data_IF_425738583217
#
_entry.id   IF_425738583217
#
_cell.length_a   1.000
_cell.length_b   1.000
_cell.length_c   1.000
_cell.angle_alpha   90.00
_cell.angle_beta   90.00
_cell.angle_gamma   90.00
#
_symmetry.space_group_name_H-M   'P 1'
#
loop_
_entity.id
_entity.type
_entity.pdbx_description
1 polymer ?
#
# COMPACT_ATOMS: atom_id res chain seq x y z
N UNK A 1 -4.00 0.24 1.27
CA UNK A 1 -5.27 1.19 1.27
C UNK A 1 -5.84 0.29 0.96
N UNK A 2 -7.53 -0.80 1.86
CA UNK A 2 -8.34 -1.61 0.93
C UNK A 2 -9.15 -0.51 0.51
N UNK A 3 -9.63 0.06 -0.42
CA UNK A 3 -10.49 0.52 -1.32
C UNK A 3 -11.98 -0.62 -1.29
N UNK A 4 -12.95 -0.54 -0.44
CA UNK A 4 -14.00 -1.52 -0.13
C UNK A 4 -15.28 -0.35 0.53
N UNK A 5 -15.96 -0.27 -0.16
CA UNK A 5 -17.05 0.45 0.23
C UNK A 5 -18.69 -0.23 -0.12
N UNK A 6 -18.48 -1.19 1.48
CA UNK A 6 -19.15 -2.22 2.03
C UNK A 6 -19.11 -3.60 1.77
N UNK A 7 -19.13 -4.31 2.67
CA UNK A 7 -19.24 -5.99 2.69
C UNK A 7 -18.93 -7.16 1.30
N UNK A 8 -17.63 -6.50 1.53
CA UNK A 8 -16.51 -7.21 0.03
C UNK A 8 -17.06 -7.10 -1.52
N UNK A 9 -18.06 -5.17 -1.92
CA UNK A 9 -18.23 -4.55 -2.87
C UNK A 9 -16.99 -3.87 -3.75
N UNK A 10 -16.53 -4.08 -4.34
CA UNK A 10 -15.22 -3.31 -5.04
C UNK A 10 -15.69 -1.82 -4.61
N UNK A 11 -14.72 -1.25 -4.43
CA UNK A 11 -15.42 0.63 -4.17
C UNK A 11 -15.07 1.42 -5.48
N UNK A 12 -15.85 2.14 -6.27
CA UNK A 12 -15.93 2.73 -7.03
C UNK A 12 -14.43 3.81 -7.25
N UNK A 13 -13.94 3.93 -8.02
CA UNK A 13 -12.47 4.74 -8.30
C UNK A 13 -13.06 6.45 -7.61
N UNK A 14 -14.14 6.62 -8.26
CA UNK A 14 -14.72 8.30 -8.26
C UNK A 14 -14.97 8.35 -6.43
N UNK A 15 -15.57 7.17 -5.75
CA UNK A 15 -15.56 7.40 -4.41
C UNK A 15 -14.11 7.09 -3.34
N UNK A 16 -13.58 6.73 -4.25
CA UNK A 16 -12.36 6.48 -3.18
C UNK A 16 -11.13 7.89 -2.55
N UNK A 17 -11.75 8.69 -3.18
CA UNK A 17 -10.87 10.13 -3.18
C UNK A 17 -11.58 11.26 -3.79
N UNK A 18 -11.44 11.77 -2.44
CA UNK A 18 -12.48 12.89 -1.87
C UNK A 18 -12.05 13.98 -2.79
N UNK A 19 -12.85 15.10 -3.89
CA UNK A 19 -12.00 16.44 -4.03
C UNK A 19 -12.03 17.32 -3.43
N UNK A 20 -11.81 17.08 -2.39
CA UNK A 20 -11.47 18.09 -0.94
C UNK A 20 -9.93 18.53 -0.83
N UNK A 21 -9.54 19.76 -1.37
CA UNK A 21 -8.10 19.78 -1.51
C UNK A 21 -7.27 19.56 -2.58
N UNK A 22 -7.98 19.15 -3.90
CA UNK A 22 -7.89 18.60 -5.19
C UNK A 22 -7.95 20.15 -5.90
N UNK A 23 -7.09 20.23 -7.07
CA UNK A 23 -6.89 20.95 -8.01
C UNK A 23 -7.92 20.34 -9.04
N UNK A 24 -9.19 21.79 -9.31
CA UNK A 24 -10.23 21.08 -10.44
C UNK A 24 -10.36 22.10 -11.69
N UNK A 25 -10.26 21.85 -12.98
CA UNK A 25 -10.22 22.11 -13.98
C UNK A 25 -11.59 21.77 -15.16
N UNK A 26 -12.45 22.83 -15.56
CA UNK A 26 -14.01 22.73 -16.34
C UNK A 26 -13.40 21.99 -17.77
N UNK A 27 -12.03 21.74 -18.43
CA UNK A 27 -12.11 21.78 -19.39
C UNK A 27 -10.64 21.16 -19.91
N UNK A 28 -9.53 21.69 -19.34
CA UNK A 28 -8.07 21.03 -19.44
C UNK A 28 -7.37 20.10 -18.47
N UNK A 29 -7.05 19.05 -18.52
CA UNK A 29 -7.13 18.19 -17.63
C UNK A 29 -5.23 18.47 -17.22
N UNK A 30 -4.97 18.86 -18.09
CA UNK A 30 -3.15 19.20 -17.65
C UNK A 30 -2.95 20.07 -16.60
N UNK A 31 -4.32 21.16 -15.90
CA UNK A 31 -4.38 22.16 -15.39
C UNK A 31 -5.36 21.35 -13.75
N UNK A 32 -5.64 20.29 -14.09
CA UNK A 32 -6.36 19.74 -12.86
C UNK A 32 -5.11 18.27 -12.56
N UNK A 33 -5.73 18.00 -11.04
CA UNK A 33 -5.47 16.79 -10.29
C UNK A 33 -5.63 15.75 -10.72
N UNK A 34 -5.10 14.64 -11.23
CA UNK A 34 -5.28 13.23 -11.82
C UNK A 34 -5.67 12.18 -11.07
N UNK A 35 -6.88 11.40 -11.19
CA UNK A 35 -6.43 9.79 -11.02
C UNK A 35 -5.84 9.02 -12.45
N UNK A 36 -4.90 8.23 -12.17
CA UNK A 36 -4.11 7.24 -12.93
C UNK A 36 -4.71 5.97 -12.32
N UNK A 37 -5.30 4.88 -12.91
CA UNK A 37 -4.89 3.41 -12.89
C UNK A 37 -4.23 3.00 -13.86
N UNK A 38 -3.40 1.74 -13.13
CA UNK A 38 -2.78 0.39 -13.95
C UNK A 38 -4.09 -0.64 -13.97
N UNK A 39 -4.28 -1.04 -15.36
CA UNK A 39 -5.70 -1.97 -15.42
C UNK A 39 -5.25 -2.90 -16.44
N UNK A 40 -6.24 -3.69 -16.80
CA UNK A 40 -5.97 -4.55 -18.29
C UNK A 40 -6.72 -3.69 -18.98
N UNK A 41 -6.77 -4.00 -20.72
CA UNK A 41 -7.70 -3.75 -21.50
C UNK A 41 -7.34 -4.37 -22.61
N UNK A 42 -8.26 -5.66 -23.14
CA UNK A 42 -8.51 -6.65 -23.87
C UNK A 42 -7.51 -7.69 -23.85
N UNK A 43 -6.86 -7.74 -22.13
CA UNK A 43 -6.09 -8.65 -21.50
C UNK A 43 -4.41 -8.12 -21.81
N UNK A 44 -4.43 -6.55 -22.31
CA UNK A 44 -3.26 -6.28 -21.99
C UNK A 44 -3.40 -4.84 -21.07
N UNK A 45 -1.62 -4.91 -20.74
CA UNK A 45 -1.88 -3.37 -19.34
C UNK A 45 -2.24 -2.23 -19.87
N UNK A 46 -2.81 -1.40 -19.35
CA UNK A 46 -3.18 -0.09 -19.72
C UNK A 46 -3.41 1.17 -18.64
N UNK A 47 -2.85 2.21 -18.87
CA UNK A 47 -3.33 3.45 -17.98
C UNK A 47 -4.36 4.15 -18.50
N UNK A 48 -5.58 3.83 -17.42
CA UNK A 48 -6.87 4.71 -17.35
C UNK A 48 -6.39 6.17 -16.57
N UNK A 49 -6.92 7.06 -17.77
CA UNK A 49 -6.45 8.29 -16.15
C UNK A 49 -8.01 9.44 -17.07
N UNK A 50 -8.01 9.92 -15.42
CA UNK A 50 -9.07 10.93 -14.84
C UNK A 50 -8.83 12.25 -14.39
N UNK A 51 -9.63 13.29 -14.51
CA UNK A 51 -9.26 14.73 -14.08
C UNK A 51 -10.57 15.04 -13.42
N UNK A 52 -10.10 15.62 -12.07
CA UNK A 52 -11.04 16.27 -11.43
C UNK A 52 -11.74 17.72 -11.92
N UNK A 53 -12.99 17.09 -12.63
CA UNK A 53 -13.47 18.58 -13.76
C UNK A 53 -14.27 19.16 -12.15
N UNK A 54 -14.15 20.65 -12.70
CA UNK A 54 -14.55 21.31 -11.33
C UNK A 54 -16.41 21.75 -12.22
N UNK A 55 -16.88 20.70 -12.66
CA UNK A 55 -18.56 21.01 -13.35
C UNK A 55 -18.59 19.71 -12.82
N UNK A 56 -18.06 18.37 -12.81
CA UNK A 56 -18.38 17.19 -12.71
C UNK A 56 -17.76 15.89 -12.46
N UNK A 57 -16.45 16.68 -11.38
CA UNK A 57 -16.02 15.52 -10.78
C UNK A 57 -15.23 14.93 -11.81
N UNK A 58 -14.92 13.83 -11.26
CA UNK A 58 -13.60 12.45 -11.51
C UNK A 58 -14.38 12.54 -13.04
N UNK A 59 -13.64 13.25 -14.38
CA UNK A 59 -13.98 12.65 -15.71
C UNK A 59 -12.94 12.15 -16.50
N UNK A 60 -12.97 10.95 -17.22
CA UNK A 60 -12.35 10.53 -17.96
C UNK A 60 -11.54 10.92 -18.99
N UNK A 61 -10.52 10.41 -19.52
CA UNK A 61 -9.43 11.19 -20.70
C UNK A 61 -9.15 9.71 -21.10
N UNK A 62 -10.01 10.47 -22.42
CA UNK A 62 -9.33 9.31 -23.50
C UNK A 62 -7.74 9.62 -24.05
N UNK A 63 -7.31 8.16 -23.97
CA UNK A 63 -5.75 8.80 -24.64
C UNK A 63 -5.45 7.74 -25.65
N UNK A 64 -4.77 8.36 -26.57
CA UNK A 64 -3.85 6.85 -27.35
C UNK A 64 -2.99 6.24 -26.71
N UNK A 65 -3.30 5.15 -26.98
CA UNK A 65 -1.72 3.75 -26.75
C UNK A 65 -0.89 3.39 -27.98
N UNK A 66 0.34 3.43 -27.82
CA UNK A 66 0.82 2.73 -29.61
C UNK A 66 1.00 1.95 -29.28
N UNK A 67 0.22 0.47 -30.16
CA UNK A 67 0.62 -0.87 -29.56
C UNK A 67 1.92 -1.42 -30.30
N UNK A 68 1.95 -2.80 -29.99
CA UNK A 68 3.63 -3.18 -29.98
C UNK A 68 3.98 -3.12 -32.25
N UNK A 69 2.60 -2.89 -33.00
CA UNK A 69 3.05 -3.05 -34.43
C UNK A 69 3.31 -1.65 -34.84
N UNK A 70 3.31 -0.23 -33.86
CA UNK A 70 3.33 0.69 -34.47
C UNK A 70 1.55 1.44 -34.80
N UNK A 71 0.26 0.73 -34.55
CA UNK A 71 -1.08 1.25 -34.65
C UNK A 71 -1.05 1.87 -33.07
N UNK A 72 -2.17 2.92 -33.64
CA UNK A 72 -2.52 3.37 -32.40
C UNK A 72 -3.81 3.21 -32.17
N UNK A 73 -4.16 3.03 -30.85
CA UNK A 73 -5.28 2.04 -29.94
C UNK A 73 -6.12 3.26 -29.15
N UNK A 74 -7.60 3.95 -30.01
CA UNK A 74 -7.57 4.92 -28.62
C UNK A 74 -8.40 4.17 -27.17
N UNK A 75 -7.83 4.40 -26.26
CA UNK A 75 -8.78 3.88 -24.85
C UNK A 75 -9.20 4.93 -24.35
N UNK A 76 -10.37 4.72 -24.30
CA UNK A 76 -11.69 5.17 -23.93
C UNK A 76 -12.10 4.53 -22.12
N UNK A 77 -11.61 5.27 -21.04
CA UNK A 77 -12.07 4.56 -19.32
C UNK A 77 -13.59 4.87 -19.30
N UNK A 78 -13.83 3.66 -18.73
CA UNK A 78 -15.78 3.50 -18.08
C UNK A 78 -15.60 4.65 -17.13
N UNK A 79 -16.31 5.64 -16.80
CA UNK A 79 -17.10 6.64 -15.88
C UNK A 79 -16.03 6.24 -14.31
N UNK A 80 -15.70 7.29 -13.92
CA UNK A 80 -14.79 6.77 -12.80
C UNK A 80 -16.15 6.38 -11.18
N UNK A 81 -17.35 6.34 -11.71
CA UNK A 81 -18.23 6.10 -10.63
C UNK A 81 -18.86 4.62 -11.24
N UNK A 82 -18.39 4.10 -12.46
CA UNK A 82 -18.27 2.47 -12.55
C UNK A 82 -17.09 1.58 -12.94
N UNK A 83 -16.03 2.35 -12.50
CA UNK A 83 -14.37 1.74 -12.79
C UNK A 83 -14.37 1.13 -11.22
N UNK A 84 -15.00 -0.34 -10.60
CA UNK A 84 -14.24 -1.00 -9.72
C UNK A 84 -12.73 -1.06 -9.45
N UNK A 85 -12.39 -0.65 -7.75
CA UNK A 85 -11.15 -0.66 -7.92
C UNK A 85 -11.18 -2.15 -7.02
N UNK A 86 -10.29 -3.14 -7.61
CA UNK A 86 -10.24 -4.80 -6.76
C UNK A 86 -9.35 -4.51 -5.61
N UNK A 87 -9.15 -5.44 -5.07
CA UNK A 87 -8.59 -5.32 -3.84
C UNK A 87 -7.22 -6.05 -4.91
N UNK A 88 -5.87 -5.47 -4.20
CA UNK A 88 -4.45 -5.51 -4.80
C UNK A 88 -4.54 -4.45 -5.76
N UNK A 89 -5.17 -3.85 -6.43
CA UNK A 89 -4.45 -2.55 -7.10
C UNK A 89 -4.99 -1.52 -6.93
N UNK A 90 -4.22 -0.86 -7.35
CA UNK A 90 -3.54 0.84 -6.78
C UNK A 90 -4.08 1.52 -7.97
N UNK A 91 -4.46 2.82 -7.66
CA UNK A 91 -4.05 3.83 -8.38
C UNK A 91 -3.49 5.65 -7.77
N UNK A 92 -2.99 6.15 -8.83
CA UNK A 92 -2.07 6.93 -8.30
C UNK A 92 -2.89 8.84 -8.38
N UNK A 93 -2.55 9.08 -7.72
CA UNK A 93 -3.10 10.68 -7.52
C UNK A 93 -1.47 11.76 -8.08
N UNK A 94 -1.90 12.11 -9.32
CA UNK A 94 -0.87 13.23 -9.94
C UNK A 94 -1.57 14.49 -9.67
N UNK A 95 -1.18 15.42 -8.84
CA UNK A 95 -1.21 17.06 -8.94
C UNK A 95 -0.50 17.46 -9.46
N UNK A 96 -1.61 18.54 -9.88
CA UNK A 96 -0.90 19.81 -10.57
C UNK A 96 -0.18 20.91 -10.47
N UNK A 97 0.84 21.11 -11.36
CA UNK A 97 2.11 22.11 -10.87
C UNK A 97 1.62 23.27 -10.04
N UNK A 98 2.43 23.32 -8.65
CA UNK A 98 2.34 23.75 -7.59
C UNK A 98 1.38 23.63 -6.20
N UNK A 99 0.55 22.33 -6.66
CA UNK A 99 -0.63 22.03 -5.44
C UNK A 99 0.25 21.63 -4.15
N UNK A 100 -0.20 22.41 -2.83
CA UNK A 100 0.68 21.77 -1.67
C UNK A 100 -0.21 21.35 -0.68
N UNK A 101 -1.67 20.98 -0.71
CA UNK A 101 -2.71 21.25 0.07
C UNK A 101 -3.03 19.38 0.28
N UNK A 102 -3.04 19.11 1.67
CA UNK A 102 -3.51 18.01 1.90
C UNK A 102 -4.43 17.31 1.34
N UNK A 103 -4.54 16.18 0.98
CA UNK A 103 -5.47 15.22 0.21
C UNK A 103 -5.86 14.41 1.09
N UNK A 104 -7.56 13.98 1.04
CA UNK A 104 -8.57 12.84 1.58
C UNK A 104 -8.35 11.62 0.85
N UNK A 105 -8.45 10.65 1.12
CA UNK A 105 -8.48 9.12 0.65
C UNK A 105 -9.87 8.79 1.42
N UNK A 106 -10.69 8.54 0.58
CA UNK A 106 -12.15 8.06 1.09
C UNK A 106 -12.04 6.42 1.06
N UNK A 107 -12.26 5.21 1.96
CA UNK A 107 -12.66 4.43 2.14
C UNK A 107 -13.09 3.75 3.29
N UNK A 108 -13.96 2.59 3.39
CA UNK A 108 -13.97 1.67 4.39
C UNK A 108 -13.46 0.64 4.86
N UNK A 109 -13.26 0.26 5.93
CA UNK A 109 -12.28 -0.80 6.56
C UNK A 109 -13.10 -2.11 6.41
N UNK A 110 -13.07 -3.03 5.66
CA UNK A 110 -14.51 -4.46 6.26
C UNK A 110 -13.59 -4.41 7.48
N UNK A 111 -15.10 -4.95 8.11
CA UNK A 111 -15.14 -5.41 9.44
C UNK A 111 -15.16 -6.57 9.48
N UNK A 112 -15.27 -7.87 8.31
CA UNK A 112 -15.11 -9.00 8.62
C UNK A 112 -13.02 -9.12 8.48
N UNK A 113 -12.76 -9.34 8.71
CA UNK A 113 -11.13 -9.72 9.42
C UNK A 113 -10.60 -10.69 8.35
N UNK A 114 -9.81 -10.86 7.62
CA UNK A 114 -8.82 -11.35 6.55
C UNK A 114 -7.75 -11.86 6.56
N UNK A 115 -7.26 -12.85 6.62
CA UNK A 115 -5.70 -13.44 6.54
C UNK A 115 -5.50 -13.29 5.13
N UNK A 116 -3.83 -13.58 5.29
CA UNK A 116 -3.23 -13.20 3.73
C UNK A 116 -2.15 -14.12 4.09
N UNK A 117 -1.59 -15.36 2.72
CA UNK A 117 -0.46 -16.28 3.15
C UNK A 117 0.75 -15.51 2.55
N UNK A 118 1.41 -15.27 3.44
CA UNK A 118 2.94 -14.28 2.88
C UNK A 118 3.52 -15.65 2.74
N UNK A 119 4.45 -15.65 0.87
CA UNK A 119 5.15 -16.15 0.05
C UNK A 119 6.82 -16.00 0.45
N UNK A 120 7.73 -16.72 0.38
CA UNK A 120 9.22 -16.50 0.20
C UNK A 120 9.18 -15.22 -0.63
N UNK A 121 10.73 -14.11 0.04
CA UNK A 121 10.64 -13.07 -0.58
C UNK A 121 10.74 -11.91 0.08
N UNK A 122 10.59 -10.30 -0.43
CA UNK A 122 10.57 -9.83 0.04
C UNK A 122 8.99 -8.65 -0.39
N UNK A 123 8.09 -8.74 0.51
CA UNK A 123 6.90 -8.20 0.15
C UNK A 123 6.75 -7.43 1.23
N UNK A 124 5.92 -6.43 0.21
CA UNK A 124 5.34 -5.36 0.93
C UNK A 124 3.74 -5.32 1.66
N UNK A 125 4.14 -4.66 3.00
CA UNK A 125 2.87 -4.99 4.14
C UNK A 125 2.75 -3.41 4.47
N UNK A 126 1.59 -3.45 3.99
CA UNK A 126 0.26 -1.87 4.41
C UNK A 126 -0.87 -2.12 5.11
N UNK A 127 -0.61 -1.53 6.18
CA UNK A 127 -1.98 -1.59 7.48
C UNK A 127 -2.22 -0.08 7.72
N UNK A 128 -3.43 0.05 6.56
CA UNK A 128 -4.07 1.56 6.83
C UNK A 128 -5.42 1.73 7.09
N UNK A 129 -5.51 0.81 8.13
CA UNK A 129 -6.42 1.25 9.20
C UNK A 129 -6.41 1.52 10.43
N UNK A 130 -4.86 1.60 10.72
CA UNK A 130 -4.60 2.04 12.30
C UNK A 130 -3.53 3.23 12.17
N UNK A 131 -4.24 4.13 13.31
CA UNK A 131 -3.54 5.63 14.05
C UNK A 131 -2.03 5.42 13.86
N UNK A 132 -1.32 3.83 14.52
CA UNK A 132 -0.08 3.57 14.55
C UNK A 132 -0.15 2.39 14.96
N UNK A 133 0.82 1.28 14.34
CA UNK A 133 1.17 -0.07 14.92
C UNK A 133 1.86 -0.48 15.65
N UNK A 134 1.84 -1.19 16.79
CA UNK A 134 3.13 -1.51 17.86
C UNK A 134 3.33 -3.05 17.03
N UNK A 135 4.59 -3.41 16.21
CA UNK A 135 5.10 -4.19 15.61
C UNK A 135 5.23 -5.65 16.68
N UNK A 136 5.21 -5.84 18.16
CA UNK A 136 5.31 -6.81 19.27
C UNK A 136 3.83 -7.03 19.18
N UNK A 137 2.87 -6.19 19.06
CA UNK A 137 1.36 -6.67 19.36
C UNK A 137 0.75 -7.43 18.04
N UNK A 138 1.55 -7.45 17.14
CA UNK A 138 0.51 -8.56 16.22
C UNK A 138 0.97 -9.47 16.05
N UNK A 139 0.21 -10.89 16.22
CA UNK A 139 0.83 -12.24 15.80
C UNK A 139 1.21 -12.98 14.91
N UNK A 140 3.27 -12.73 15.13
CA UNK A 140 4.41 -13.40 14.45
C UNK A 140 4.34 -14.64 14.37
N UNK A 141 3.54 -15.85 14.84
CA UNK A 141 3.81 -16.96 15.11
C UNK A 141 4.18 -17.53 13.64
N UNK A 142 5.19 -18.26 13.80
CA UNK A 142 5.74 -18.98 12.58
C UNK A 142 6.72 -17.73 11.98
N UNK A 143 7.04 -16.57 12.25
CA UNK A 143 8.36 -15.66 11.66
C UNK A 143 9.57 -16.69 12.39
N UNK A 144 10.54 -16.56 11.19
CA UNK A 144 11.75 -16.81 11.54
C UNK A 144 13.01 -16.08 12.74
N UNK A 145 12.96 -16.84 13.74
CA UNK A 145 14.65 -15.87 14.14
C UNK A 145 15.43 -16.93 14.51
N UNK A 146 16.14 -16.13 15.48
CA UNK A 146 17.58 -17.01 15.58
C UNK A 146 18.26 -16.06 16.91
N UNK A 147 18.84 -16.48 18.03
CA UNK A 147 19.82 -16.22 18.64
C UNK A 147 20.82 -15.07 18.42
N UNK A 148 20.14 -13.43 18.42
CA UNK A 148 20.54 -12.48 17.92
C UNK A 148 20.16 -12.34 16.73
N UNK A 149 21.37 -11.67 15.78
CA UNK A 149 20.97 -10.79 14.62
C UNK A 149 21.68 -11.39 13.56
N UNK A 150 20.94 -12.33 12.64
CA UNK A 150 21.41 -13.12 12.00
C UNK A 150 21.11 -12.92 10.78
N UNK A 151 21.69 -13.56 9.40
CA UNK A 151 21.66 -13.41 7.80
C UNK A 151 19.72 -14.30 7.83
N UNK A 152 20.08 -15.02 8.82
CA UNK A 152 19.08 -16.55 8.58
C UNK A 152 17.55 -16.05 9.44
N UNK A 153 17.54 -14.71 9.73
CA UNK A 153 16.44 -14.30 10.58
C UNK A 153 15.83 -13.43 9.74
N UNK A 154 14.20 -13.42 10.06
CA UNK A 154 13.17 -12.25 9.20
C UNK A 154 13.37 -11.01 9.08
N UNK A 155 13.12 -10.27 8.39
CA UNK A 155 13.12 -8.72 8.63
C UNK A 155 12.38 -8.17 8.28
N UNK A 156 12.30 -7.13 9.15
CA UNK A 156 11.16 -5.77 8.59
C UNK A 156 12.09 -4.66 8.69
N UNK A 157 11.31 -3.99 7.30
CA UNK A 157 12.35 -2.74 6.82
C UNK A 157 11.11 -1.43 6.70
N UNK A 158 11.71 -0.61 7.48
CA UNK A 158 10.75 0.55 7.74
C UNK A 158 11.19 1.36 6.96
N UNK A 159 10.81 2.44 6.19
CA UNK A 159 11.05 3.74 5.52
C UNK A 159 11.28 4.56 6.70
N UNK A 160 12.27 5.64 6.74
CA UNK A 160 11.93 6.53 7.18
C UNK A 160 11.39 7.70 7.23
N UNK A 161 10.83 8.16 6.26
CA UNK A 161 10.41 9.11 5.16
C UNK A 161 10.68 10.12 4.89
N UNK A 162 12.35 10.58 5.03
CA UNK A 162 13.03 11.29 5.06
C UNK A 162 13.94 11.09 3.69
N UNK A 163 13.84 10.30 3.15
CA UNK A 163 14.87 10.32 1.75
C UNK A 163 16.16 9.35 2.14
N UNK A 164 16.08 8.63 3.54
CA UNK A 164 17.16 8.03 3.95
C UNK A 164 17.29 6.74 4.00
N UNK A 165 17.96 5.72 4.41
CA UNK A 165 18.20 4.17 4.67
C UNK A 165 16.86 3.62 5.47
N UNK A 166 16.26 2.50 5.42
CA UNK A 166 15.16 2.11 6.22
C UNK A 166 15.88 1.61 7.78
N UNK A 167 14.81 1.52 8.50
CA UNK A 167 15.38 0.93 9.73
C UNK A 167 15.05 -0.72 9.88
N UNK A 168 15.87 -1.56 10.36
CA UNK A 168 16.36 -2.71 10.09
C UNK A 168 15.52 -3.59 11.43
N UNK A 169 14.35 -4.34 11.53
CA UNK A 169 14.37 -5.26 12.79
C UNK A 169 14.49 -6.47 12.58
N UNK A 170 15.23 -7.21 13.41
CA UNK A 170 15.10 -8.75 13.40
C UNK A 170 14.18 -9.52 13.90
N UNK A 171 13.53 -10.82 13.92
CA UNK A 171 12.88 -11.49 14.72
C UNK A 171 13.74 -12.34 15.58
N UNK A 172 13.44 -11.92 17.13
CA UNK A 172 14.56 -12.17 17.97
C UNK A 172 13.95 -13.98 18.41
N UNK A 173 14.82 -14.89 18.57
CA UNK A 173 14.42 -15.97 19.70
C UNK A 173 15.38 -17.13 19.48
N UNK A 174 15.68 -17.63 20.80
CA UNK A 174 16.61 -18.64 21.63
C UNK A 174 17.69 -17.90 21.94
N UNK A 175 17.77 -16.91 21.77
CA UNK A 175 19.30 -16.17 22.96
C UNK A 175 19.36 -15.96 24.24
N UNK A 176 20.18 -15.72 24.93
CA UNK A 176 20.92 -14.73 25.84
C UNK A 176 19.59 -13.99 26.31
N UNK A 177 19.11 -13.25 26.03
CA UNK A 177 18.11 -12.61 26.17
C UNK A 177 16.78 -12.64 26.18
N UNK A 178 16.36 -13.52 27.41
CA UNK A 178 15.02 -13.49 27.06
C UNK A 178 13.91 -13.06 26.77
N UNK A 179 14.01 -11.68 27.57
CA UNK A 179 13.20 -10.45 27.21
C UNK A 179 12.63 -10.05 25.81
N UNK A 180 13.22 -10.66 25.14
CA UNK A 180 13.32 -10.54 23.72
C UNK A 180 12.76 -11.45 22.86
N UNK A 181 13.16 -12.87 23.38
CA UNK A 181 12.28 -13.56 22.28
C UNK A 181 10.68 -13.88 22.03
N UNK A 182 10.49 -14.21 20.61
CA UNK A 182 9.03 -13.91 19.96
C UNK A 182 8.99 -12.17 19.58
N UNK A 183 9.65 -11.53 19.63
CA UNK A 183 9.94 -10.33 19.50
C UNK A 183 10.63 -9.37 18.15
N UNK A 184 10.16 -8.66 17.80
CA UNK A 184 10.89 -7.52 16.59
C UNK A 184 12.00 -6.52 17.58
N UNK A 185 13.20 -6.66 17.08
CA UNK A 185 14.14 -5.80 17.84
C UNK A 185 14.90 -4.90 16.66
N UNK A 186 15.37 -4.21 17.38
CA UNK A 186 16.28 -2.71 16.47
C UNK A 186 17.76 -3.31 16.79
N UNK A 187 18.27 -3.32 15.76
CA UNK A 187 20.07 -3.45 16.01
C UNK A 187 20.96 -1.94 15.85
N UNK A 188 20.81 -1.25 15.55
CA UNK A 188 21.37 0.11 15.33
C UNK A 188 22.07 0.17 16.55
N UNK A 189 23.24 -0.54 16.89
CA UNK A 189 23.50 -0.30 18.31
C UNK A 189 23.14 -1.66 19.05
N UNK A 190 22.63 -1.19 20.79
CA UNK A 190 22.45 -2.30 21.36
C UNK A 190 21.31 -3.02 20.61
N UNK A 191 20.65 -4.38 20.90
CA UNK A 191 19.60 -4.60 21.14
C UNK A 191 18.45 -3.96 22.15
N UNK A 192 17.06 -3.50 21.16
CA UNK A 192 16.23 -2.97 21.94
C UNK A 192 14.82 -2.95 21.34
N UNK A 193 13.66 -2.56 21.75
CA UNK A 193 12.81 -2.92 21.09
C UNK A 193 12.41 -1.82 20.36
N UNK A 194 11.66 -1.69 18.84
CA UNK A 194 11.40 -0.50 18.54
C UNK A 194 11.25 0.72 19.40
N UNK A 195 11.63 2.00 19.37
CA UNK A 195 11.36 2.74 19.99
C UNK A 195 10.08 3.86 19.61
N UNK A 196 9.34 3.62 18.70
CA UNK A 196 8.25 3.83 18.32
C UNK A 196 7.25 2.75 17.56
N UNK A 197 5.90 3.24 17.56
CA UNK A 197 5.40 2.78 16.60
C UNK A 197 5.51 2.65 15.15
N UNK A 198 5.18 2.24 14.01
CA UNK A 198 5.13 2.61 12.89
C UNK A 198 3.66 3.42 12.60
N UNK A 199 4.15 4.61 12.49
CA UNK A 199 2.96 5.72 12.08
C UNK A 199 2.18 5.27 11.10
N UNK A 200 0.98 5.66 11.29
CA UNK A 200 0.19 5.38 10.14
C UNK A 200 -0.10 5.57 8.68
N UNK A 201 -0.43 5.03 7.62
CA UNK A 201 0.18 5.14 6.20
C UNK A 201 1.58 4.71 5.62
N UNK A 202 2.21 4.15 6.74
CA UNK A 202 3.59 3.45 6.11
C UNK A 202 3.47 2.01 6.14
N UNK A 203 3.81 1.50 4.87
CA UNK A 203 3.61 0.39 5.05
C UNK A 203 5.22 -0.30 5.34
N UNK A 204 5.67 -1.51 5.60
CA UNK A 204 7.03 -1.98 5.65
C UNK A 204 7.23 -2.78 5.09
N UNK A 205 8.74 -3.25 4.33
CA UNK A 205 8.94 -4.43 3.92
C UNK A 205 9.35 -5.49 4.84
N UNK A 206 8.20 -6.71 4.53
CA UNK A 206 8.85 -8.05 5.29
C UNK A 206 9.85 -9.07 4.40
N UNK A 207 10.67 -8.87 4.77
CA UNK A 207 11.69 -10.21 3.98
C UNK A 207 11.42 -11.23 5.12
N UNK A 208 10.93 -12.34 4.38
CA UNK A 208 10.75 -13.66 4.50
C UNK A 208 12.17 -14.41 4.00
N UNK A 209 12.91 -15.03 4.68
CA UNK A 209 14.11 -16.06 4.51
C UNK A 209 13.78 -17.19 3.95
N UNK A 210 14.41 -17.68 3.10
CA UNK A 210 14.49 -18.64 2.07
C UNK A 210 14.07 -20.08 3.03
N UNK A 211 13.58 -21.07 2.74
CA UNK A 211 13.91 -22.63 3.77
C UNK A 211 12.76 -22.56 5.01
N UNK A 212 11.77 -21.54 4.99
CA UNK A 212 11.11 -21.40 6.26
C UNK A 212 9.99 -21.70 5.60
N UNK A 213 8.82 -22.29 6.19
CA UNK A 213 7.92 -22.83 5.41
C UNK A 213 6.35 -21.44 5.53
N UNK A 214 5.09 -21.74 5.40
CA UNK A 214 4.74 -20.86 5.12
C UNK A 214 4.14 -19.90 6.62
N UNK A 215 3.91 -18.31 6.52
CA UNK A 215 3.54 -17.52 7.16
C UNK A 215 1.71 -16.67 6.90
N UNK A 216 1.59 -16.93 7.93
CA UNK A 216 -0.43 -16.06 7.37
C UNK A 216 0.12 -14.96 8.12
N UNK A 217 -0.12 -13.44 7.90
CA UNK A 217 0.03 -12.08 8.17
C UNK A 217 -1.28 -12.16 8.92
N UNK A 218 -1.58 -11.99 9.90
CA UNK A 218 -2.37 -11.52 11.02
C UNK A 218 -2.82 -10.21 11.93
N UNK A 219 -2.69 -9.33 11.34
CA UNK A 219 -2.82 -7.88 11.82
C UNK A 219 -3.66 -7.59 13.05
N UNK A 220 -4.80 -8.45 12.73
CA UNK A 220 -6.13 -7.71 14.06
C UNK A 220 -6.49 -9.39 15.15
N UNK A 221 -5.12 -10.35 15.29
CA UNK A 221 -5.11 -11.07 16.06
C UNK A 221 -5.58 -12.29 16.05
N UNK A 222 -5.97 -13.40 14.94
CA UNK A 222 -6.52 -14.52 14.99
C UNK A 222 -5.41 -15.36 13.93
#
# INVERSE_FOLDING_TARGET
FEACLQAGVPGKLGDLVSTYGLTAHSSDPALADQLVVLTVDDGSPAYYYYYNDAEAGWTAIATEQEMPDGSKKTLTPPAASAFDVARGQGFWIKRAAGSGTSVYVQGQVSETKQATTVGEGLNLISYASLESFDLNAIDWTGAAGAGGISASTDRILVSKGDGSYYTTYHYYTGGSRTEFNGKWVSTTGTIALPAANIPAGQGFWYLRRTGNGTFTFKPDGE
#
